data_IF_666312892451
#
_entry.id   IF_666312892451
#
_cell.length_a   1.000
_cell.length_b   1.000
_cell.length_c   1.000
_cell.angle_alpha   90.00
_cell.angle_beta   90.00
_cell.angle_gamma   90.00
#
_symmetry.space_group_name_H-M   'P 1'
#
loop_
_entity.id
_entity.type
_entity.pdbx_description
1 polymer ?
#
# COMPACT_ATOMS: atom_id res chain seq x y z
N UNK A 1 7.13 3.87 12.30
CA UNK A 1 8.63 3.70 11.37
C UNK A 1 8.15 2.48 10.87
N UNK A 2 8.23 1.61 9.63
CA UNK A 2 7.54 0.32 9.23
C UNK A 2 9.58 -0.11 9.13
N UNK A 3 10.23 -1.36 9.39
CA UNK A 3 11.28 -1.50 8.79
C UNK A 3 10.81 -2.15 7.64
N UNK A 4 11.22 -2.43 6.45
CA UNK A 4 10.92 -2.64 4.79
C UNK A 4 11.15 -4.06 5.22
N UNK A 5 11.85 -4.75 5.82
CA UNK A 5 12.41 -6.08 5.42
C UNK A 5 11.14 -6.58 6.50
N UNK A 6 10.31 -6.12 7.30
CA UNK A 6 9.12 -7.11 7.83
C UNK A 6 8.25 -7.73 6.94
N UNK A 7 7.15 -8.46 7.22
CA UNK A 7 6.38 -8.82 6.61
C UNK A 7 5.09 -7.71 6.28
N UNK A 8 4.43 -7.62 5.26
CA UNK A 8 3.59 -6.63 4.27
C UNK A 8 2.56 -6.77 5.48
N UNK A 9 1.70 -5.89 5.96
CA UNK A 9 0.41 -5.51 6.80
C UNK A 9 -0.55 -6.56 6.09
N UNK A 10 -0.58 -6.41 4.67
CA UNK A 10 -1.99 -7.05 3.92
C UNK A 10 -1.43 -8.80 3.95
N UNK A 11 -0.94 -8.76 4.75
CA UNK A 11 -0.84 -10.52 4.99
C UNK A 11 -0.70 -11.34 3.48
N UNK A 12 -0.27 -10.65 2.58
CA UNK A 12 0.67 -11.52 1.37
C UNK A 12 1.41 -12.29 1.01
N UNK A 13 2.10 -12.37 2.45
CA UNK A 13 3.33 -13.26 2.31
C UNK A 13 4.17 -12.88 2.03
N UNK A 14 4.57 -11.54 2.02
CA UNK A 14 5.76 -10.56 0.84
C UNK A 14 6.06 -9.69 2.02
N UNK A 15 7.57 -9.56 1.98
CA UNK A 15 7.75 -8.23 2.82
C UNK A 15 7.35 -6.86 2.11
N UNK A 16 7.38 -5.83 3.22
CA UNK A 16 6.70 -4.48 2.93
C UNK A 16 7.30 -4.00 1.31
N UNK A 17 8.87 -4.01 1.51
CA UNK A 17 9.25 -3.55 -0.08
C UNK A 17 9.25 -4.17 -1.02
N UNK A 18 8.92 -5.64 -1.06
CA UNK A 18 8.48 -6.23 -2.48
C UNK A 18 6.85 -6.39 -2.56
N UNK A 19 6.19 -5.57 -1.79
CA UNK A 19 4.45 -6.14 -1.51
C UNK A 19 4.60 -4.14 -1.61
N UNK A 20 3.35 -3.60 -0.40
CA UNK A 20 2.82 -2.46 -0.58
C UNK A 20 3.85 -1.28 -0.92
N UNK A 21 4.83 -1.21 -0.70
CA UNK A 21 6.03 -0.22 -0.62
C UNK A 21 6.21 0.30 -2.18
N UNK A 22 6.07 -0.87 -2.84
CA UNK A 22 6.01 -0.54 -4.66
C UNK A 22 5.12 0.42 -5.34
N UNK A 23 3.70 0.00 -4.84
CA UNK A 23 2.45 0.98 -4.83
C UNK A 23 2.46 2.14 -4.15
N UNK A 24 3.10 2.22 -2.98
CA UNK A 24 3.04 3.71 -1.95
C UNK A 24 4.10 4.66 -2.76
N UNK A 25 5.03 4.08 -2.84
CA UNK A 25 6.37 4.95 -3.71
C UNK A 25 5.86 5.15 -5.54
N UNK A 26 4.53 4.85 -5.83
CA UNK A 26 4.79 4.66 -7.23
C UNK A 26 4.98 4.05 -8.35
N UNK A 27 5.92 3.28 -7.73
CA UNK A 27 7.19 2.01 -8.60
C UNK A 27 5.77 1.28 -9.47
N UNK A 28 4.70 0.84 -8.87
CA UNK A 28 3.75 0.02 -9.56
C UNK A 28 2.30 0.80 -9.49
N UNK A 29 1.35 0.56 -10.06
CA UNK A 29 -0.16 0.86 -10.30
C UNK A 29 -0.65 -0.74 -9.64
N UNK A 30 -2.07 -0.64 -9.32
CA UNK A 30 -2.76 -1.46 -8.67
C UNK A 30 -3.04 -1.96 -9.63
N UNK A 31 -2.64 -3.72 -10.17
CA UNK A 31 -3.50 -4.14 -11.54
C UNK A 31 -4.67 -4.30 -10.90
N UNK A 32 -5.21 -5.08 -9.62
CA UNK A 32 -6.50 -4.80 -9.34
C UNK A 32 -6.93 -4.14 -8.08
N UNK A 33 -8.75 -4.19 -7.81
CA UNK A 33 -9.45 -3.43 -6.90
C UNK A 33 -8.45 -4.28 -5.30
N UNK A 34 -8.51 -5.64 -5.55
CA UNK A 34 -8.20 -6.29 -4.35
C UNK A 34 -6.75 -5.93 -4.05
N UNK A 35 -5.55 -5.85 -4.88
CA UNK A 35 -4.45 -5.08 -4.67
C UNK A 35 -4.42 -3.64 -4.83
N UNK A 36 -5.03 -2.93 -5.04
CA UNK A 36 -5.62 -1.46 -4.26
C UNK A 36 -5.97 -1.22 -2.99
N UNK A 37 -7.21 -2.53 -2.50
CA UNK A 37 -7.74 -1.98 -1.17
C UNK A 37 -6.56 -2.53 -0.41
N UNK A 38 -5.74 -3.96 -0.59
CA UNK A 38 -4.95 -4.07 0.57
C UNK A 38 -3.73 -3.37 0.67
N UNK A 39 -3.18 -2.09 -0.33
CA UNK A 39 -2.12 -1.44 -0.20
C UNK A 39 -3.20 -0.02 0.24
N UNK A 40 -4.34 0.08 0.52
CA UNK A 40 -5.11 1.12 1.14
C UNK A 40 -5.20 0.54 2.58
N UNK A 41 -5.28 -0.27 3.21
CA UNK A 41 -5.08 -1.11 4.08
C UNK A 41 -3.33 -0.71 4.97
N UNK A 42 -2.68 -1.35 4.23
CA UNK A 42 -1.22 -0.97 4.51
C UNK A 42 -0.91 0.72 4.80
N UNK A 43 -1.00 1.16 3.82
CA UNK A 43 -1.31 2.39 4.14
C UNK A 43 -2.16 3.24 5.46
N UNK A 44 -3.03 2.93 5.97
CA UNK A 44 -3.17 3.03 7.15
C UNK A 44 -2.63 2.58 8.36
N UNK A 45 -2.24 1.62 8.37
CA UNK A 45 -1.04 0.81 8.89
C UNK A 45 0.11 1.51 9.01
N UNK A 46 0.72 1.97 8.20
CA UNK A 46 1.94 2.39 8.18
C UNK A 46 1.93 3.84 8.43
N UNK A 47 0.68 4.86 8.34
CA UNK A 47 0.70 5.76 8.57
C UNK A 47 0.68 7.12 7.21
N UNK A 48 0.83 6.47 6.45
CA UNK A 48 0.65 6.95 4.71
C UNK A 48 -0.74 7.61 3.93
N UNK A 49 -1.56 8.78 4.87
CA UNK A 49 -2.53 9.54 4.66
C UNK A 49 -2.19 9.97 3.10
N UNK A 50 -0.93 10.87 2.60
CA UNK A 50 -0.80 10.86 0.96
C UNK A 50 -0.94 9.26 0.11
N UNK A 51 -0.96 8.55 0.34
CA UNK A 51 -1.36 7.04 -0.76
C UNK A 51 -2.84 7.77 -0.30
N UNK A 52 -3.08 7.25 0.50
CA UNK A 52 -4.96 6.97 0.68
C UNK A 52 -5.63 8.14 0.09
N UNK A 53 -5.31 9.23 0.21
CA UNK A 53 -5.59 10.45 -0.81
C UNK A 53 -5.80 10.42 -1.84
N UNK A 54 -4.37 10.01 -2.37
CA UNK A 54 -4.14 9.90 -3.76
C UNK A 54 -5.02 8.64 -4.37
N UNK A 55 -5.14 7.96 -4.04
CA UNK A 55 -6.19 6.38 -4.58
C UNK A 55 -7.19 6.63 -3.96
N UNK A 56 -7.94 7.92 -3.21
CA UNK A 56 -9.23 8.00 -3.62
C UNK A 56 -10.14 8.16 -4.68
N UNK A 57 -11.30 7.82 -5.01
CA UNK A 57 -11.61 8.34 -6.16
C UNK A 57 -11.64 9.84 -6.38
N UNK A 58 -11.87 10.60 -7.43
CA UNK A 58 -11.83 12.24 -7.16
C UNK A 58 -12.70 13.16 -6.85
N UNK A 59 -14.06 12.57 -6.94
CA UNK A 59 -15.25 13.43 -6.41
C UNK A 59 -15.32 13.40 -5.20
N UNK A 60 -14.60 12.71 -4.50
CA UNK A 60 -14.66 12.51 -2.64
C UNK A 60 -13.53 13.64 -2.22
#
# INVERSE_FOLDING_TARGET
MINVSLPCPCCSNQTYQKCCQKLHNGDLTAASAEQLMRSRYSAFVVGDIGYLIKTLHPDK
#
